data_IF_849320477497
#
_entry.id   IF_849320477497
#
_cell.length_a   1.000
_cell.length_b   1.000
_cell.length_c   1.000
_cell.angle_alpha   90.00
_cell.angle_beta   90.00
_cell.angle_gamma   90.00
#
_symmetry.space_group_name_H-M   'P 1'
#
loop_
_entity.id
_entity.type
_entity.pdbx_description
1 polymer ?
#
# COMPACT_ATOMS: atom_id res chain seq x y z
N UNK A 1 -15.75 -19.87 49.34
CA UNK A 1 -16.16 -20.87 48.32
C UNK A 1 -16.67 -19.54 47.29
N UNK A 2 -16.34 -18.44 47.85
CA UNK A 2 -16.74 -16.61 47.49
C UNK A 2 -15.52 -16.50 46.79
N UNK A 3 -14.51 -16.48 47.19
CA UNK A 3 -13.21 -16.02 46.66
C UNK A 3 -12.35 -16.13 45.18
N UNK A 4 -12.47 -17.45 45.19
CA UNK A 4 -12.55 -17.84 43.64
C UNK A 4 -13.48 -17.69 42.48
N UNK A 5 -14.46 -17.37 42.81
CA UNK A 5 -15.96 -17.13 41.82
C UNK A 5 -15.67 -15.32 41.71
N UNK A 6 -15.09 -14.63 42.56
CA UNK A 6 -14.72 -13.14 42.64
C UNK A 6 -13.52 -12.60 41.92
N UNK A 7 -12.86 -13.93 42.30
CA UNK A 7 -11.60 -13.75 41.46
C UNK A 7 -11.63 -14.22 39.89
N UNK A 8 -12.32 -15.40 39.27
CA UNK A 8 -12.15 -15.65 38.53
C UNK A 8 -13.28 -14.39 37.07
N UNK A 9 -14.65 -13.88 37.88
CA UNK A 9 -15.31 -12.64 37.13
C UNK A 9 -14.63 -11.57 37.24
N UNK A 10 -13.66 -11.49 38.50
CA UNK A 10 -12.54 -9.78 37.96
C UNK A 10 -11.37 -10.59 36.80
N UNK A 11 -10.86 -11.34 36.66
CA UNK A 11 -10.68 -11.82 35.44
C UNK A 11 -11.29 -11.71 34.03
N UNK A 12 -12.41 -12.29 34.00
CA UNK A 12 -13.55 -12.19 33.30
C UNK A 12 -13.49 -10.80 32.37
N UNK A 13 -13.73 -9.81 33.66
CA UNK A 13 -13.86 -8.27 33.51
C UNK A 13 -12.85 -7.79 33.06
N UNK A 14 -11.68 -8.12 33.71
CA UNK A 14 -10.36 -7.53 33.16
C UNK A 14 -10.40 -7.70 31.52
N UNK A 15 -10.69 -8.86 31.45
CA UNK A 15 -10.45 -9.43 30.00
C UNK A 15 -11.00 -8.92 29.03
N UNK A 16 -12.10 -8.74 29.53
CA UNK A 16 -13.07 -7.89 28.42
C UNK A 16 -13.11 -6.26 28.56
N UNK A 17 -11.95 -5.68 29.32
CA UNK A 17 -12.13 -4.03 29.85
C UNK A 17 -10.87 -3.84 28.65
N UNK A 18 -9.61 -4.72 29.02
CA UNK A 18 -8.55 -5.00 28.40
C UNK A 18 -9.03 -5.25 26.58
N UNK A 19 -9.61 -6.02 26.16
CA UNK A 19 -10.41 -6.58 24.99
C UNK A 19 -10.83 -5.47 24.50
N UNK A 20 -11.74 -4.38 25.22
CA UNK A 20 -12.70 -3.72 24.99
C UNK A 20 -11.48 -2.16 24.52
N UNK A 21 -10.49 -1.66 25.25
CA UNK A 21 -9.57 -1.18 25.24
C UNK A 21 -8.80 -1.35 23.83
N UNK A 22 -8.10 -2.61 23.54
CA UNK A 22 -7.58 -3.07 22.00
C UNK A 22 -8.60 -2.28 20.52
N UNK A 23 -9.95 -2.29 20.88
CA UNK A 23 -11.32 -2.15 19.71
C UNK A 23 -10.99 -0.82 19.39
N UNK A 24 -10.04 0.13 20.42
CA UNK A 24 -9.93 1.67 19.80
C UNK A 24 -8.43 1.33 19.04
N UNK A 25 -7.93 0.76 19.00
CA UNK A 25 -6.66 0.39 18.20
C UNK A 25 -7.25 -0.56 16.78
N UNK A 26 -8.11 -0.78 15.90
CA UNK A 26 -9.04 -1.25 14.84
C UNK A 26 -8.48 -0.94 13.56
N UNK A 27 -7.22 -0.47 13.66
CA UNK A 27 -6.38 0.00 12.31
C UNK A 27 -6.19 -1.62 11.69
N UNK A 28 -6.00 -2.13 10.53
CA UNK A 28 -5.66 -3.83 10.15
C UNK A 28 -4.39 -3.91 10.42
N UNK A 29 -3.56 -4.56 11.44
CA UNK A 29 -2.12 -4.79 11.67
C UNK A 29 -1.65 -4.99 10.22
N UNK A 30 -1.91 -5.91 9.49
CA UNK A 30 -1.40 -6.07 8.16
C UNK A 30 -1.24 -4.58 6.98
N UNK A 31 -2.25 -3.69 7.05
CA UNK A 31 -2.30 -2.13 6.74
C UNK A 31 -1.77 -1.51 7.38
N UNK A 32 -1.60 -1.11 8.79
CA UNK A 32 -0.66 -0.61 9.64
C UNK A 32 1.02 -0.66 9.46
N UNK A 33 1.54 -1.65 8.53
CA UNK A 33 3.07 -1.82 8.07
C UNK A 33 3.06 -1.00 6.99
N UNK A 34 2.02 -0.55 6.20
CA UNK A 34 2.23 0.25 4.65
C UNK A 34 2.15 1.57 5.58
N UNK A 35 1.75 2.34 6.40
CA UNK A 35 1.44 3.43 6.83
C UNK A 35 3.21 4.28 6.71
N UNK A 36 2.97 5.83 6.21
CA UNK A 36 3.69 6.62 5.36
C UNK A 36 4.66 5.95 4.77
N UNK A 37 4.74 4.69 3.84
CA UNK A 37 4.82 4.85 2.72
C UNK A 37 4.02 4.86 1.84
N UNK A 38 5.20 5.51 0.27
CA UNK A 38 4.71 5.15 -0.62
C UNK A 38 4.50 4.09 -1.29
N UNK A 39 3.24 3.77 -1.45
CA UNK A 39 2.15 2.70 -1.73
C UNK A 39 1.46 3.03 -3.84
N UNK A 40 1.42 2.17 -4.21
CA UNK A 40 0.74 1.62 -4.90
C UNK A 40 -0.45 0.84 -4.89
N UNK A 41 -1.95 1.59 -4.79
CA UNK A 41 -3.51 0.49 -4.84
C UNK A 41 -3.84 0.28 -6.55
N UNK A 42 -3.89 -0.74 -6.46
CA UNK A 42 -4.91 -1.35 -7.31
C UNK A 42 -6.01 -1.66 -7.08
N UNK A 43 -7.28 -1.50 -7.76
CA UNK A 43 -8.51 -1.37 -7.53
C UNK A 43 -9.09 -2.89 -8.19
N UNK A 44 -10.72 -3.56 -8.31
CA UNK A 44 -10.43 -4.70 -8.47
C UNK A 44 -11.53 -4.16 -9.85
N UNK A 45 -11.30 -2.97 -10.72
CA UNK A 45 -11.87 -2.09 -11.64
C UNK A 45 -10.76 -1.66 -12.44
N UNK A 46 -9.28 -2.33 -12.12
CA UNK A 46 -8.19 -1.80 -12.46
C UNK A 46 -7.88 -0.27 -12.27
N UNK A 47 -8.42 0.51 -11.64
CA UNK A 47 -8.03 1.69 -11.74
C UNK A 47 -6.66 1.80 -10.61
N UNK A 48 -5.94 2.30 -11.01
CA UNK A 48 -4.28 2.32 -10.40
C UNK A 48 -4.55 3.58 -9.65
N UNK A 49 -3.89 3.86 -8.32
CA UNK A 49 -4.02 5.35 -7.67
C UNK A 49 -2.67 5.28 -6.39
N UNK A 50 -1.72 5.80 -6.65
CA UNK A 50 -0.37 6.05 -5.95
C UNK A 50 -0.21 6.91 -5.16
N UNK A 51 0.69 7.09 -4.19
CA UNK A 51 0.71 8.41 -3.51
C UNK A 51 1.11 7.48 -2.00
N UNK A 52 1.34 8.70 -1.10
CA UNK A 52 2.27 8.43 0.61
C UNK A 52 0.60 8.07 1.44
N UNK A 53 0.80 6.98 1.60
CA UNK A 53 -0.22 6.21 2.69
C UNK A 53 -0.48 6.36 3.62
N UNK A 54 -1.46 7.33 4.68
CA UNK A 54 -1.67 7.22 5.74
C UNK A 54 -3.46 6.37 6.24
N UNK A 55 -2.94 5.73 7.20
CA UNK A 55 -3.57 4.46 7.37
C UNK A 55 -4.59 5.28 8.96
N UNK A 56 -6.10 5.44 8.55
CA UNK A 56 -6.63 5.77 9.89
C UNK A 56 -8.11 4.82 9.87
N UNK A 57 -8.43 5.08 11.04
CA UNK A 57 -9.19 4.11 11.56
C UNK A 57 -10.45 3.67 10.61
N UNK A 58 -10.71 4.60 10.07
CA UNK A 58 -12.19 4.70 9.34
C UNK A 58 -12.06 4.62 7.84
N UNK A 59 -10.85 3.92 7.14
CA UNK A 59 -10.27 4.67 5.97
C UNK A 59 -8.64 4.02 5.39
N UNK A 60 -8.38 4.56 4.13
CA UNK A 60 -6.88 5.13 4.05
C UNK A 60 -7.29 6.21 2.97
N UNK A 61 -5.76 6.69 3.35
CA UNK A 61 -5.85 8.09 2.66
C UNK A 61 -4.01 8.11 1.72
N UNK A 62 -4.00 8.23 0.38
CA UNK A 62 -3.06 8.54 -0.27
C UNK A 62 -3.00 9.94 -0.66
N UNK A 63 -2.09 10.87 -0.06
CA UNK A 63 -1.82 11.68 -0.20
C UNK A 63 -0.83 11.71 -2.12
N UNK A 64 -1.53 12.37 -2.75
CA UNK A 64 -0.61 12.77 -4.43
C UNK A 64 0.83 13.52 -4.00
N UNK A 65 1.58 13.69 -4.43
CA UNK A 65 2.99 14.26 -4.81
C UNK A 65 2.58 15.74 -5.12
N UNK A 66 1.49 15.70 -6.46
CA UNK A 66 1.07 17.09 -6.81
C UNK A 66 -0.33 17.01 -6.96
N UNK A 67 -0.61 18.76 -7.25
CA UNK A 67 -1.99 18.65 -7.22
C UNK A 67 -3.09 18.24 -8.51
N UNK A 68 -3.32 17.36 -8.15
CA UNK A 68 -4.43 16.66 -9.57
C UNK A 68 -5.47 17.43 -9.30
N UNK A 69 -6.27 17.38 -10.55
CA UNK A 69 -7.78 18.56 -10.52
C UNK A 69 -8.54 17.78 -10.98
N UNK A 70 -9.51 17.86 -10.42
CA UNK A 70 -11.18 16.93 -10.55
C UNK A 70 -11.68 16.86 -12.04
N UNK A 71 -12.57 16.44 -12.39
CA UNK A 71 -13.24 16.79 -13.58
C UNK A 71 -13.91 18.03 -13.49
N UNK A 72 -13.87 18.76 -12.31
CA UNK A 72 -14.49 20.60 -12.35
C UNK A 72 -13.25 21.24 -12.10
N UNK A 73 -12.17 20.69 -12.76
CA UNK A 73 -11.01 21.71 -12.79
C UNK A 73 -10.91 22.23 -10.89
N UNK A 74 -10.91 21.71 -10.14
CA UNK A 74 -10.37 21.77 -8.66
C UNK A 74 -9.50 21.25 -7.87
N UNK A 75 -8.53 21.63 -7.14
CA UNK A 75 -7.60 20.87 -6.83
C UNK A 75 -7.82 19.75 -5.89
N UNK A 76 -7.36 18.46 -6.03
CA UNK A 76 -7.28 17.74 -5.25
C UNK A 76 -5.97 17.24 -4.98
N UNK A 77 -5.37 16.68 -3.59
CA UNK A 77 -4.26 16.51 -3.22
C UNK A 77 -4.22 15.32 -2.30
N UNK A 78 -5.23 15.00 -2.42
CA UNK A 78 -5.52 13.12 -1.35
C UNK A 78 -6.72 12.78 -2.30
N UNK A 79 -6.79 11.38 -2.14
CA UNK A 79 -7.54 10.60 -2.71
C UNK A 79 -7.63 9.28 -1.28
N UNK A 80 -9.44 9.55 -0.43
CA UNK A 80 -10.19 9.09 0.53
C UNK A 80 -10.71 7.71 0.10
N UNK A 81 -9.57 6.34 0.66
CA UNK A 81 -10.47 5.03 0.74
C UNK A 81 -11.35 4.72 1.37
N UNK A 82 -12.94 5.00 2.18
CA UNK A 82 -13.50 4.89 2.87
C UNK A 82 -13.39 3.24 3.15
N UNK A 83 -13.95 2.43 4.13
CA UNK A 83 -13.97 1.01 4.70
C UNK A 83 -15.01 0.29 3.14
N UNK A 84 -15.98 1.18 2.58
CA UNK A 84 -16.39 0.01 1.47
C UNK A 84 -15.19 0.31 0.17
N UNK A 85 -14.44 0.98 0.10
CA UNK A 85 -13.70 1.27 -1.28
C UNK A 85 -13.02 0.32 -0.88
N UNK A 86 -12.33 -0.08 0.33
CA UNK A 86 -10.97 -1.17 0.75
C UNK A 86 -11.66 -2.58 0.46
N UNK A 87 -12.65 -2.43 0.53
CA UNK A 87 -12.91 -4.25 0.09
C UNK A 87 -13.28 -4.14 -1.33
N UNK A 88 -12.83 -3.11 -2.34
CA UNK A 88 -12.73 -3.18 -3.55
C UNK A 88 -11.29 -2.99 -4.00
N UNK A 89 -10.41 -2.95 -2.95
CA UNK A 89 -8.90 -3.10 -3.50
C UNK A 89 -8.38 -4.33 -4.31
N UNK A 90 -7.62 -4.68 -4.85
CA UNK A 90 -7.81 -6.16 -5.78
C UNK A 90 -6.02 -6.11 -4.93
N UNK A 91 -5.36 -5.41 -4.89
CA UNK A 91 -3.59 -5.12 -4.16
C UNK A 91 -3.46 -4.14 -4.18
N UNK A 92 -2.59 -3.69 -2.74
CA UNK A 92 -1.68 -2.57 -2.87
C UNK A 92 0.01 -2.96 -2.77
N UNK A 93 0.88 -2.15 -3.52
CA UNK A 93 2.17 -2.68 -3.74
C UNK A 93 2.90 -1.40 -3.52
N UNK A 94 3.45 -1.92 -2.64
CA UNK A 94 4.74 -1.42 -2.04
C UNK A 94 6.27 -1.77 -2.76
N UNK A 95 6.82 -0.89 -3.55
CA UNK A 95 7.78 -1.31 -4.92
C UNK A 95 8.98 -0.45 -3.73
N UNK A 96 10.03 -1.07 -4.26
CA UNK A 96 11.48 -0.71 -3.95
C UNK A 96 11.89 0.66 -3.91
N UNK A 97 11.55 0.97 -5.39
CA UNK A 97 12.06 1.72 -6.18
C UNK A 97 11.58 3.02 -6.04
N UNK A 98 10.72 3.13 -5.45
CA UNK A 98 9.96 4.22 -4.82
C UNK A 98 9.45 4.51 -3.59
N UNK A 99 10.72 4.17 -2.82
CA UNK A 99 10.81 4.35 -1.36
C UNK A 99 11.84 5.28 -0.99
N UNK A 100 11.64 6.34 -0.34
CA UNK A 100 12.65 7.47 0.40
C UNK A 100 14.17 6.13 0.80
N UNK A 101 15.20 7.14 0.95
CA UNK A 101 15.69 6.29 1.78
C UNK A 101 15.78 5.63 3.09
N UNK A 102 15.24 5.98 3.76
CA UNK A 102 14.70 5.94 5.22
C UNK A 102 13.41 4.70 5.23
N UNK A 103 12.59 4.69 4.38
CA UNK A 103 11.48 3.67 4.35
C UNK A 103 12.24 2.49 3.35
N UNK A 104 13.68 2.74 2.67
CA UNK A 104 13.94 1.74 2.25
C UNK A 104 14.68 0.70 3.15
N UNK A 105 15.81 1.50 3.86
CA UNK A 105 15.62 0.83 5.64
C UNK A 105 15.08 0.26 5.89
N UNK A 106 13.98 1.20 6.79
CA UNK A 106 13.02 0.25 7.47
C UNK A 106 12.37 -1.17 6.45
N UNK A 107 12.25 -1.22 5.22
CA UNK A 107 12.23 -2.02 4.49
C UNK A 107 13.00 -3.24 4.76
N UNK A 108 13.76 -2.85 4.84
CA UNK A 108 15.30 -3.60 4.54
C UNK A 108 15.37 -4.56 6.00
N UNK A 109 14.92 -3.75 6.88
CA UNK A 109 14.72 -4.60 8.46
C UNK A 109 13.64 -5.51 8.45
N UNK A 110 12.75 -5.12 7.80
CA UNK A 110 11.26 -6.05 8.07
C UNK A 110 11.85 -7.21 7.76
N UNK A 111 12.80 -6.97 6.11
CA UNK A 111 12.92 -8.34 5.12
C UNK A 111 13.49 -8.86 5.85
N UNK A 112 14.77 -8.96 6.54
CA UNK A 112 15.41 -8.91 7.25
C UNK A 112 14.98 -10.33 8.92
N UNK A 113 14.42 -9.58 9.27
CA UNK A 113 13.13 -10.13 10.23
C UNK A 113 12.65 -10.88 10.17
N UNK A 114 12.11 -10.90 8.84
CA UNK A 114 11.21 -11.89 7.87
C UNK A 114 11.59 -13.36 7.95
N UNK A 115 12.85 -12.95 7.04
CA UNK A 115 13.08 -13.80 6.47
C UNK A 115 14.11 -15.19 7.49
N UNK A 116 14.87 -14.25 8.69
CA UNK A 116 15.93 -15.20 9.51
C UNK A 116 15.38 -14.45 10.48
N UNK A 117 13.84 -14.88 11.28
CA UNK A 117 13.07 -14.30 12.38
C UNK A 117 14.07 -15.08 14.06
N UNK A 118 14.34 -13.72 14.70
CA UNK A 118 14.97 -14.22 16.34
C UNK A 118 14.10 -15.05 17.24
N UNK A 119 14.48 -15.53 17.85
CA UNK A 119 12.98 -16.17 19.09
C UNK A 119 12.36 -15.60 19.65
N UNK A 120 13.03 -14.40 19.70
CA UNK A 120 11.42 -13.11 20.74
C UNK A 120 10.25 -13.01 19.97
N UNK A 121 10.65 -12.53 18.66
CA UNK A 121 9.33 -12.13 17.72
C UNK A 121 8.00 -13.30 17.27
N UNK A 122 8.65 -14.44 17.42
CA UNK A 122 7.83 -15.51 18.09
C UNK A 122 6.96 -15.80 19.16
N UNK A 123 7.50 -15.40 19.99
CA UNK A 123 6.57 -15.42 21.31
C UNK A 123 5.68 -14.38 21.77
N UNK A 124 6.14 -13.06 21.31
CA UNK A 124 5.23 -11.60 20.90
C UNK A 124 3.77 -11.90 19.97
N UNK A 125 4.31 -12.69 19.01
CA UNK A 125 2.98 -13.06 18.36
C UNK A 125 2.27 -14.14 18.75
N UNK A 126 2.68 -15.26 19.36
CA UNK A 126 1.66 -16.38 20.24
C UNK A 126 1.34 -15.61 21.34
N UNK A 127 1.50 -14.19 22.24
CA UNK A 127 0.67 -13.58 23.32
C UNK A 127 -0.38 -13.05 22.53
N UNK A 128 -0.44 -12.22 21.05
CA UNK A 128 -1.08 -11.17 20.48
C UNK A 128 -2.19 -12.24 20.12
N UNK A 129 -1.67 -13.35 19.46
CA UNK A 129 -2.69 -14.19 18.71
C UNK A 129 -4.01 -14.83 20.26
N UNK A 130 -2.85 -15.47 21.73
CA UNK A 130 -4.12 -15.28 22.93
C UNK A 130 -4.16 -14.51 23.07
N UNK A 131 -4.37 -13.55 23.31
CA UNK A 131 -5.10 -12.33 23.63
C UNK A 131 -6.25 -12.10 22.27
N UNK A 132 -5.96 -12.22 21.29
CA UNK A 132 -7.34 -12.23 20.27
C UNK A 132 -8.61 -13.65 20.43
N UNK A 133 -7.69 -14.52 20.60
CA UNK A 133 -8.40 -15.92 21.29
C UNK A 133 -9.13 -16.18 22.58
N UNK A 134 -8.50 -15.60 23.52
CA UNK A 134 -9.29 -15.52 25.14
C UNK A 134 -10.41 -14.32 24.89
N UNK A 135 -10.96 -13.58 24.41
CA UNK A 135 -12.32 -13.22 24.58
C UNK A 135 -13.39 -14.47 23.75
N UNK A 136 -12.88 -15.10 23.45
CA UNK A 136 -13.78 -15.92 23.21
C UNK A 136 -14.16 -16.90 23.58
N UNK A 137 -13.01 -17.38 24.57
CA UNK A 137 -13.01 -18.14 25.37
C UNK A 137 -14.06 -17.48 26.88
N UNK A 138 -13.76 -16.39 26.88
CA UNK A 138 -14.88 -15.47 28.02
C UNK A 138 -16.20 -15.50 27.50
N UNK A 139 -16.58 -15.22 26.08
CA UNK A 139 -17.94 -15.74 25.31
C UNK A 139 -18.51 -16.75 26.09
N UNK A 140 -17.87 -17.71 26.14
CA UNK A 140 -17.85 -19.71 26.19
C UNK A 140 -18.18 -19.59 27.79
N UNK A 141 -17.26 -18.85 28.68
CA UNK A 141 -17.27 -19.11 30.15
C UNK A 141 -18.53 -18.46 30.50
N UNK A 142 -18.82 -17.26 30.00
CA UNK A 142 -20.02 -16.44 30.04
C UNK A 142 -21.53 -17.15 30.51
N UNK A 143 -21.61 -17.53 29.31
CA UNK A 143 -22.27 -18.59 28.54
C UNK A 143 -22.43 -20.06 29.97
N UNK A 144 -21.96 -20.54 30.37
CA UNK A 144 -21.94 -21.66 30.88
C UNK A 144 -22.33 -21.66 32.46
N UNK A 145 -21.80 -19.56 32.63
CA UNK A 145 -21.38 -19.58 33.92
C UNK A 145 -23.31 -18.73 34.39
N UNK A 146 -23.86 -18.56 33.14
CA UNK A 146 -25.23 -17.70 32.82
C UNK A 146 -26.34 -18.94 32.94
N UNK A 147 -25.76 -20.06 32.46
CA UNK A 147 -26.71 -21.18 32.49
C UNK A 147 -26.58 -21.50 34.31
N UNK A 148 -25.62 -21.71 34.68
CA UNK A 148 -25.28 -22.42 36.48
C UNK A 148 -25.91 -21.42 37.19
N UNK A 149 -26.19 -19.90 36.77
CA UNK A 149 -26.63 -18.86 37.68
C UNK A 149 -28.40 -18.91 37.83
N UNK A 150 -28.83 -19.38 36.17
CA UNK A 150 -30.17 -19.31 35.90
C UNK A 150 -31.18 -20.87 36.79
N UNK A 151 -30.28 -21.74 36.94
CA UNK A 151 -30.49 -22.81 37.42
C UNK A 151 -30.21 -23.25 39.33
N UNK A 152 -29.61 -22.01 39.61
CA UNK A 152 -29.72 -22.18 41.28
C UNK A 152 -31.30 -21.03 41.97
N UNK A 153 -31.21 -21.81 42.98
CA UNK A 153 -32.17 -21.13 43.75
C UNK A 153 -32.17 -19.73 44.14
N UNK A 154 -30.93 -18.83 43.49
CA UNK A 154 -30.73 -17.58 43.90
C UNK A 154 -31.49 -16.75 42.52
N UNK A 155 -31.66 -17.31 41.47
CA UNK A 155 -32.19 -16.83 40.40
C UNK A 155 -33.17 -16.07 40.50
N UNK A 156 -34.14 -15.52 41.54
CA UNK A 156 -35.09 -14.84 41.37
C UNK A 156 -34.49 -13.50 41.63
N UNK A 157 -33.81 -12.86 41.92
CA UNK A 157 -33.24 -11.39 42.01
C UNK A 157 -32.49 -10.74 40.73
N UNK A 158 -32.18 -11.43 39.89
CA UNK A 158 -31.14 -11.11 38.66
C UNK A 158 -32.23 -10.92 37.50
N UNK A 159 -33.66 -11.16 37.48
CA UNK A 159 -34.06 -10.68 36.24
C UNK A 159 -34.62 -9.57 36.04
N UNK A 160 -33.72 -8.62 36.16
CA UNK A 160 -34.11 -6.94 36.18
C UNK A 160 -32.86 -6.22 35.40
N UNK A 161 -31.68 -7.11 35.41
CA UNK A 161 -30.48 -6.47 34.66
C UNK A 161 -30.06 -7.80 33.94
N UNK A 162 -30.50 -8.85 33.70
CA UNK A 162 -30.36 -10.12 32.87
C UNK A 162 -30.06 -9.22 31.51
N UNK A 163 -31.38 -8.71 31.28
CA UNK A 163 -30.98 -8.14 29.74
C UNK A 163 -29.76 -7.43 29.25
N UNK A 164 -29.27 -6.55 30.03
CA UNK A 164 -28.42 -5.28 29.84
C UNK A 164 -27.36 -5.96 29.67
N UNK A 165 -26.80 -7.80 30.46
CA UNK A 165 -25.60 -7.97 30.41
C UNK A 165 -25.69 -8.96 29.21
N UNK A 166 -26.62 -9.61 28.99
CA UNK A 166 -26.93 -10.46 27.90
C UNK A 166 -26.71 -9.69 26.10
N UNK A 167 -27.44 -8.13 26.51
CA UNK A 167 -26.96 -7.60 25.35
C UNK A 167 -25.37 -7.16 25.80
N UNK A 168 -25.05 -6.74 26.52
CA UNK A 168 -23.25 -6.12 26.65
C UNK A 168 -22.75 -7.78 26.03
N UNK A 169 -22.75 -9.28 26.58
CA UNK A 169 -22.32 -10.37 26.40
C UNK A 169 -22.41 -10.69 24.54
N UNK A 170 -23.41 -10.59 24.18
CA UNK A 170 -23.58 -10.89 22.68
C UNK A 170 -23.10 -9.49 21.59
N UNK A 171 -22.97 -8.24 22.38
CA UNK A 171 -22.23 -7.34 21.52
C UNK A 171 -20.83 -7.59 21.70
N UNK A 172 -20.31 -8.18 22.64
CA UNK A 172 -18.72 -8.51 22.98
C UNK A 172 -18.39 -10.16 22.02
N UNK A 173 -19.38 -10.79 22.04
CA UNK A 173 -19.11 -11.86 21.16
C UNK A 173 -19.04 -12.04 19.80
N UNK A 174 -20.09 -10.84 19.21
CA UNK A 174 -20.23 -10.77 17.86
C UNK A 174 -19.15 -9.93 17.18
N UNK A 175 -18.37 -9.44 18.13
CA UNK A 175 -17.37 -7.97 17.64
C UNK A 175 -15.70 -8.71 17.41
N UNK A 176 -15.35 -10.15 17.21
CA UNK A 176 -14.53 -10.70 17.06
C UNK A 176 -14.21 -11.56 16.00
N UNK A 177 -14.08 -11.31 14.44
CA UNK A 177 -13.93 -11.98 13.73
C UNK A 177 -12.49 -12.80 14.12
N UNK A 178 -12.63 -14.29 14.10
CA UNK A 178 -11.48 -15.04 14.63
C UNK A 178 -9.70 -14.52 13.50
N UNK A 179 -9.39 -13.96 13.71
CA UNK A 179 -8.39 -13.13 12.96
C UNK A 179 -7.07 -13.96 13.27
N UNK A 180 -7.08 -15.28 13.56
CA UNK A 180 -6.28 -16.60 14.22
C UNK A 180 -6.47 -17.41 12.92
N UNK A 181 -5.48 -18.25 11.85
CA UNK A 181 -5.71 -19.00 10.99
C UNK A 181 -4.38 -19.87 11.66
N UNK A 182 -5.03 -21.10 12.01
CA UNK A 182 -3.57 -21.85 12.33
C UNK A 182 -3.10 -22.48 11.02
N UNK A 183 -3.50 -22.47 9.77
CA UNK A 183 -2.58 -23.04 8.58
C UNK A 183 -1.78 -21.71 7.70
N UNK A 184 -2.43 -20.32 7.98
CA UNK A 184 -1.40 -19.35 7.39
C UNK A 184 -0.28 -19.46 8.68
N UNK A 185 -0.30 -19.37 10.00
CA UNK A 185 0.39 -19.22 11.02
C UNK A 185 1.83 -20.47 10.81
N UNK A 186 1.71 -21.65 9.87
CA UNK A 186 2.62 -22.32 9.96
C UNK A 186 3.31 -21.61 9.02
N UNK A 187 2.66 -20.83 7.58
CA UNK A 187 3.52 -20.57 6.75
C UNK A 187 4.41 -19.03 6.92
N UNK A 188 3.84 -18.51 8.52
CA UNK A 188 4.91 -17.07 8.72
C UNK A 188 5.98 -17.47 8.45
N UNK A 189 6.76 -16.29 7.65
CA UNK A 189 8.31 -16.41 7.65
C UNK A 189 8.59 -17.05 6.66
N UNK A 190 7.64 -18.30 5.92
CA UNK A 190 8.64 -18.96 4.94
C UNK A 190 8.26 -18.24 3.57
N UNK A 191 8.84 -18.62 2.17
CA UNK A 191 8.15 -18.51 1.01
C UNK A 191 7.04 -19.10 0.57
N UNK A 192 5.90 -18.36 0.24
CA UNK A 192 5.33 -18.51 -0.43
C UNK A 192 4.57 -18.01 -1.77
N UNK A 193 4.06 -18.54 -2.39
CA UNK A 193 2.97 -18.10 -3.90
C UNK A 193 1.75 -18.03 -3.61
N UNK A 194 1.49 -16.94 -3.85
CA UNK A 194 -0.48 -16.21 -3.49
C UNK A 194 -0.51 -15.83 -4.83
N UNK A 195 -1.71 -16.23 -5.18
CA UNK A 195 -2.56 -15.99 -6.64
C UNK A 195 -3.05 -15.47 -6.08
N UNK A 196 -3.75 -14.56 -6.80
CA UNK A 196 -5.30 -13.74 -7.07
C UNK A 196 -6.41 -14.86 -7.95
N UNK A 197 -7.50 -15.10 -7.12
CA UNK A 197 -8.43 -15.75 -7.74
C UNK A 197 -9.43 -14.42 -8.69
N UNK A 198 -8.71 -14.12 -9.66
CA UNK A 198 -9.54 -13.20 -10.16
C UNK A 198 -9.21 -13.35 -11.75
N UNK A 199 -9.80 -12.41 -12.67
CA UNK A 199 -9.73 -12.78 -14.01
C UNK A 199 -7.95 -12.67 -14.77
N UNK A 200 -7.56 -12.33 -13.93
CA UNK A 200 -5.53 -11.91 -14.20
C UNK A 200 -4.83 -13.45 -14.22
N UNK A 201 -5.41 -14.08 -12.81
CA UNK A 201 -4.49 -14.88 -12.24
C UNK A 201 -3.01 -14.59 -11.60
N UNK A 202 -2.89 -13.50 -11.87
CA UNK A 202 -1.66 -12.94 -11.29
C UNK A 202 -1.09 -13.66 -10.21
N UNK A 203 0.40 -14.20 -9.86
CA UNK A 203 1.22 -14.38 -8.98
C UNK A 203 2.07 -13.49 -7.89
N UNK A 204 2.49 -14.25 -6.79
CA UNK A 204 3.03 -13.38 -6.30
C UNK A 204 4.03 -14.09 -5.33
N UNK A 205 5.36 -14.33 -5.66
CA UNK A 205 6.37 -15.20 -4.86
C UNK A 205 6.92 -14.72 -3.74
N UNK A 206 7.00 -14.27 -2.57
CA UNK A 206 7.76 -13.80 -1.89
C UNK A 206 7.67 -14.60 -0.53
N UNK A 207 7.99 -13.76 0.75
CA UNK A 207 8.03 -14.63 1.83
C UNK A 207 6.68 -13.81 2.54
N UNK A 208 5.69 -14.49 3.62
CA UNK A 208 4.33 -14.66 4.38
C UNK A 208 4.91 -13.81 5.42
N UNK A 209 4.59 -12.23 5.50
CA UNK A 209 5.17 -11.50 6.76
C UNK A 209 4.06 -11.37 7.93
N UNK A 210 3.00 -10.98 7.78
CA UNK A 210 1.90 -11.06 8.23
C UNK A 210 0.34 -11.45 8.00
N UNK A 211 -0.69 -11.35 8.48
CA UNK A 211 -1.79 -11.65 7.73
C UNK A 211 -2.35 -11.41 8.76
N UNK A 212 -4.23 -10.71 8.69
CA UNK A 212 -5.15 -10.34 9.53
C UNK A 212 -6.19 -11.20 8.90
N UNK A 213 -8.18 -11.04 9.47
CA UNK A 213 -9.05 -11.78 9.03
C UNK A 213 -9.07 -11.16 7.43
N UNK A 214 -8.61 -10.21 7.13
CA UNK A 214 -9.30 -9.48 5.94
C UNK A 214 -7.84 -8.98 4.75
N UNK A 215 -6.55 -9.29 5.48
CA UNK A 215 -5.30 -8.94 4.67
C UNK A 215 -4.17 -10.17 4.69
N UNK A 216 -3.74 -10.15 3.51
CA UNK A 216 -2.06 -10.83 3.83
C UNK A 216 -1.12 -9.86 3.52
N UNK A 217 0.10 -10.02 3.78
CA UNK A 217 1.31 -9.37 3.16
C UNK A 217 2.42 -10.01 3.30
N UNK A 218 2.37 -9.67 1.96
CA UNK A 218 3.97 -10.81 1.40
C UNK A 218 5.21 -10.05 0.85
N UNK A 219 6.47 -9.83 1.27
CA UNK A 219 7.55 -9.46 1.37
C UNK A 219 7.97 -9.77 0.05
N UNK A 220 8.83 -9.07 -0.55
CA UNK A 220 10.45 -9.67 -1.11
C UNK A 220 10.18 -10.06 -2.86
N UNK A 221 8.79 -9.67 -3.27
CA UNK A 221 8.39 -10.11 -4.21
C UNK A 221 9.01 -9.98 -5.86
N UNK A 222 9.18 -10.61 -6.58
CA UNK A 222 9.84 -10.25 -8.30
C UNK A 222 8.44 -9.89 -8.72
N UNK A 223 8.36 -8.70 -9.10
CA UNK A 223 7.07 -8.02 -9.98
C UNK A 223 7.30 -7.41 -11.16
N UNK A 224 6.75 -7.88 -11.78
CA UNK A 224 7.08 -7.91 -13.66
C UNK A 224 5.67 -7.27 -14.14
N UNK A 225 5.78 -6.02 -14.23
CA UNK A 225 4.35 -4.98 -14.87
C UNK A 225 4.55 -4.17 -15.58
N UNK A 226 3.30 -3.83 -15.83
CA UNK A 226 3.03 -2.21 -16.66
C UNK A 226 3.20 -1.73 -16.00
N UNK A 227 4.27 -0.26 -16.03
CA UNK A 227 3.61 0.93 -15.27
C UNK A 227 3.32 1.98 -16.20
N UNK A 228 2.56 3.15 -15.76
CA UNK A 228 2.38 4.40 -16.21
C UNK A 228 2.97 5.40 -15.57
N UNK A 229 3.93 6.24 -16.07
CA UNK A 229 4.68 7.52 -15.17
C UNK A 229 4.67 8.55 -16.08
N UNK A 230 3.62 9.66 -15.25
CA UNK A 230 3.38 11.08 -16.05
C UNK A 230 4.72 11.68 -15.65
N UNK A 231 4.92 12.38 -17.10
CA UNK A 231 6.38 12.99 -17.06
C UNK A 231 6.45 14.27 -16.45
N UNK A 232 5.40 14.44 -15.97
CA UNK A 232 5.21 16.18 -15.34
C UNK A 232 5.30 15.78 -14.23
N UNK A 233 5.13 14.63 -13.23
CA UNK A 233 5.56 14.11 -12.10
C UNK A 233 6.64 14.57 -11.80
N UNK A 234 7.09 15.27 -10.99
CA UNK A 234 9.34 15.48 -10.74
C UNK A 234 9.11 14.82 -9.27
N UNK A 235 8.10 14.76 -8.10
CA UNK A 235 8.41 14.17 -6.77
C UNK A 235 8.72 12.91 -7.34
N UNK A 236 7.54 11.73 -8.24
CA UNK A 236 7.56 10.88 -8.36
C UNK A 236 8.68 10.74 -9.20
N UNK A 237 8.89 11.31 -9.69
CA UNK A 237 10.02 10.85 -10.91
C UNK A 237 11.51 10.74 -10.80
N UNK A 238 11.87 11.90 -9.45
CA UNK A 238 13.20 11.73 -8.20
C UNK A 238 13.03 10.95 -7.08
N UNK A 239 11.57 10.41 -6.96
CA UNK A 239 11.82 9.15 -6.03
C UNK A 239 12.32 8.44 -6.95
N UNK A 240 12.05 7.77 -8.17
CA UNK A 240 12.32 6.32 -8.75
C UNK A 240 14.00 6.40 -8.85
N UNK A 241 14.33 5.83 -8.22
CA UNK A 241 16.06 4.97 -8.48
C UNK A 241 16.44 4.60 -9.56
N UNK A 242 15.29 4.11 -10.83
CA UNK A 242 16.24 3.43 -11.52
C UNK A 242 16.14 4.14 -12.83
N UNK A 243 15.86 5.25 -12.89
CA UNK A 243 15.26 6.12 -14.14
C UNK A 243 15.78 7.77 -13.60
N UNK A 244 16.19 8.28 -14.43
CA UNK A 244 16.85 9.85 -14.53
C UNK A 244 16.31 10.40 -15.54
N UNK A 245 15.74 11.83 -15.75
CA UNK A 245 15.17 12.35 -16.67
C UNK A 245 15.85 13.42 -17.29
N UNK A 246 15.90 13.77 -18.57
CA UNK A 246 16.71 15.40 -18.96
C UNK A 246 15.44 15.74 -20.06
N UNK A 247 15.38 16.63 -19.77
CA UNK A 247 14.04 17.42 -20.74
C UNK A 247 14.95 18.59 -21.27
N UNK A 248 14.44 18.97 -22.63
CA UNK A 248 15.04 20.10 -22.88
C UNK A 248 13.78 20.81 -24.00
N UNK A 249 13.31 21.49 -24.27
CA UNK A 249 12.56 22.35 -24.89
C UNK A 249 12.72 23.69 -25.75
N UNK A 250 12.84 23.27 -27.26
CA UNK A 250 13.25 24.24 -27.92
C UNK A 250 12.45 24.96 -28.86
N UNK A 251 12.63 25.86 -29.48
CA UNK A 251 11.62 25.70 -30.55
C UNK A 251 11.91 25.49 -31.80
N UNK A 252 11.41 24.80 -32.62
CA UNK A 252 11.29 23.82 -34.20
C UNK A 252 10.58 25.10 -35.13
N UNK A 253 10.71 24.41 -36.28
CA UNK A 253 10.43 25.25 -37.66
C UNK A 253 8.83 25.54 -37.37
N UNK A 254 8.67 26.70 -38.50
CA UNK A 254 6.89 27.11 -38.39
C UNK A 254 6.34 27.13 -36.37
N UNK A 255 7.13 27.97 -35.93
CA UNK A 255 6.36 27.90 -34.60
C UNK A 255 5.44 26.85 -33.72
N UNK A 256 6.41 25.98 -34.15
CA UNK A 256 6.07 24.78 -33.30
C UNK A 256 7.50 24.53 -32.12
N UNK A 257 6.87 23.98 -31.24
CA UNK A 257 7.93 23.21 -29.87
C UNK A 257 7.88 21.94 -29.88
N UNK A 258 9.23 21.59 -29.93
CA UNK A 258 9.86 20.43 -30.08
C UNK A 258 9.99 20.05 -28.51
N UNK A 259 10.29 19.02 -27.59
CA UNK A 259 10.74 18.35 -26.12
C UNK A 259 11.33 17.25 -26.69
N UNK A 260 12.72 17.65 -26.08
CA UNK A 260 13.50 16.24 -26.34
C UNK A 260 13.48 15.65 -25.16
N UNK A 261 13.38 14.45 -24.30
CA UNK A 261 13.39 13.53 -23.51
C UNK A 261 14.46 12.77 -23.67
N UNK A 262 15.27 12.46 -22.47
CA UNK A 262 16.77 11.38 -22.42
C UNK A 262 16.29 11.16 -21.83
N UNK A 263 15.96 9.67 -21.13
CA UNK A 263 15.86 8.37 -19.88
C UNK A 263 17.42 7.98 -20.29
N UNK A 264 17.93 8.27 -18.78
CA UNK A 264 19.30 7.26 -18.25
C UNK A 264 18.53 6.12 -17.38
N UNK A 265 18.56 5.19 -17.82
CA UNK A 265 18.69 3.62 -17.25
C UNK A 265 19.59 3.06 -15.93
N UNK A 266 19.00 3.27 -14.67
CA UNK A 266 20.11 2.53 -13.74
C UNK A 266 19.80 1.39 -12.81
N UNK A 267 18.31 0.44 -13.85
CA UNK A 267 18.17 -0.20 -12.84
C UNK A 267 18.62 -1.94 -13.57
N UNK A 268 18.68 -2.90 -12.42
CA UNK A 268 19.41 -3.74 -12.34
C UNK A 268 18.41 -4.98 -13.80
N UNK A 269 17.81 -4.84 -13.71
CA UNK A 269 16.63 -5.62 -14.64
C UNK A 269 16.66 -4.63 -16.36
N UNK A 270 16.14 -5.62 -17.28
CA UNK A 270 15.91 -4.71 -18.60
C UNK A 270 14.21 -3.76 -18.07
N UNK A 271 14.34 -2.43 -18.95
CA UNK A 271 13.53 -1.77 -18.83
C UNK A 271 13.32 -1.92 -20.10
N UNK A 272 11.52 -2.35 -20.50
CA UNK A 272 10.90 -2.35 -21.84
C UNK A 272 10.24 -0.58 -22.20
N UNK A 273 10.42 0.03 -22.53
CA UNK A 273 9.96 1.10 -22.85
C UNK A 273 8.71 1.32 -24.27
N UNK A 274 7.04 1.09 -23.76
CA UNK A 274 6.66 0.70 -24.44
C UNK A 274 6.31 2.10 -25.46
N UNK A 275 5.37 3.20 -25.45
CA UNK A 275 5.04 4.00 -25.82
C UNK A 275 4.66 5.33 -24.54
N UNK A 276 4.71 6.76 -25.15
CA UNK A 276 4.12 7.83 -24.73
C UNK A 276 2.63 8.21 -25.06
N UNK A 277 1.84 8.37 -24.33
CA UNK A 277 0.14 8.64 -24.76
C UNK A 277 0.13 9.82 -23.72
N UNK A 278 -0.96 10.87 -24.76
CA UNK A 278 -1.31 12.34 -24.27
C UNK A 278 -2.92 11.96 -24.61
N UNK A 279 -3.85 12.96 -24.31
CA UNK A 279 -5.03 12.86 -24.52
C UNK A 279 -5.38 13.05 -26.05
N UNK A 280 -4.86 13.71 -27.10
CA UNK A 280 -4.32 13.47 -28.40
C UNK A 280 -3.08 12.84 -28.93
N UNK A 281 -2.60 12.47 -28.52
CA UNK A 281 -1.08 12.42 -28.40
C UNK A 281 -0.41 10.91 -28.16
N UNK A 282 0.41 10.13 -29.24
CA UNK A 282 0.62 8.67 -29.29
C UNK A 282 1.75 8.91 -29.58
N UNK A 283 2.67 7.73 -29.39
CA UNK A 283 3.99 7.85 -29.94
C UNK A 283 4.79 6.36 -29.32
N UNK A 284 4.76 5.18 -30.02
CA UNK A 284 5.55 4.01 -29.82
C UNK A 284 7.09 4.36 -29.73
N UNK A 285 7.61 3.80 -28.08
CA UNK A 285 9.09 4.20 -28.08
C UNK A 285 9.61 2.39 -28.60
N UNK A 286 8.77 1.86 -28.27
CA UNK A 286 9.78 0.20 -28.45
C UNK A 286 10.95 0.02 -28.06
N UNK A 287 11.44 0.35 -27.44
CA UNK A 287 13.14 0.00 -26.85
C UNK A 287 13.31 -0.61 -25.84
N UNK A 288 14.31 -1.54 -25.65
CA UNK A 288 14.61 -2.24 -24.02
C UNK A 288 15.91 -1.37 -23.95
N UNK A 289 16.09 -1.16 -22.56
CA UNK A 289 17.15 -0.06 -22.12
C UNK A 289 18.00 -1.19 -21.37
N UNK A 290 19.35 -1.11 -20.67
CA UNK A 290 19.71 -2.13 -20.09
C UNK A 290 20.61 -1.49 -19.02
N UNK A 291 21.14 -1.98 -17.63
CA UNK A 291 21.71 -0.75 -16.49
C UNK A 291 22.52 -0.10 -17.05
N UNK A 292 22.68 1.15 -17.12
CA UNK A 292 23.69 2.50 -17.71
C UNK A 292 23.09 2.62 -18.96
N UNK A 293 22.19 2.31 -19.57
CA UNK A 293 21.82 2.88 -21.37
C UNK A 293 20.80 4.22 -20.89
N UNK A 294 21.19 4.73 -22.06
CA UNK A 294 19.91 5.56 -22.71
C UNK A 294 19.51 5.72 -23.82
N UNK A 295 18.46 6.21 -23.53
CA UNK A 295 18.02 6.78 -24.76
C UNK A 295 17.54 8.33 -24.92
N UNK A 296 17.51 8.51 -26.38
CA UNK A 296 17.08 10.03 -26.53
C UNK A 296 16.02 10.09 -27.49
N UNK A 297 14.86 10.54 -27.05
CA UNK A 297 13.92 11.14 -28.52
C UNK A 297 12.75 12.04 -28.53
N UNK A 298 12.91 13.24 -29.14
CA UNK A 298 12.25 14.02 -29.63
C UNK A 298 10.93 14.00 -29.60
N UNK A 299 9.66 14.93 -29.18
CA UNK A 299 8.34 14.95 -28.78
C UNK A 299 8.27 16.23 -29.93
N UNK A 300 7.73 16.14 -30.71
CA UNK A 300 7.29 17.15 -31.61
C UNK A 300 5.28 17.31 -31.97
N UNK A 301 4.65 18.64 -31.95
CA UNK A 301 3.38 18.64 -32.32
C UNK A 301 2.91 18.81 -30.78
N UNK A 302 3.48 19.34 -29.98
CA UNK A 302 3.15 19.78 -28.28
C UNK A 302 1.70 19.76 -28.38
N UNK A 303 1.29 20.19 -27.59
CA UNK A 303 -0.09 20.55 -27.13
C UNK A 303 -0.44 22.18 -27.10
N UNK A 304 -1.88 22.52 -27.68
CA UNK A 304 -1.57 24.50 -27.44
C UNK A 304 -1.53 24.97 -26.02
N UNK A 305 -1.97 23.89 -24.96
CA UNK A 305 -1.46 24.73 -23.73
C UNK A 305 0.15 24.49 -23.32
N UNK A 306 1.21 24.08 -24.01
CA UNK A 306 2.64 24.51 -23.45
C UNK A 306 2.58 25.71 -24.45
N UNK A 307 2.15 26.29 -25.31
CA UNK A 307 2.30 27.59 -25.74
C UNK A 307 1.60 28.62 -25.11
N UNK A 308 0.83 28.68 -24.42
CA UNK A 308 -0.02 29.47 -23.50
C UNK A 308 0.82 29.77 -22.48
N UNK A 309 1.41 29.23 -21.68
CA UNK A 309 2.17 29.01 -20.51
C UNK A 309 3.57 29.48 -20.49
N UNK A 310 4.35 29.54 -21.79
CA UNK A 310 5.16 29.50 -22.28
C UNK A 310 5.83 31.02 -22.46
N UNK A 311 7.01 31.85 -21.86
CA UNK A 311 7.41 33.47 -22.26
C UNK A 311 8.47 33.18 -23.04
N UNK A 312 8.41 33.51 -24.30
CA UNK A 312 9.44 33.78 -25.12
C UNK A 312 11.05 33.60 -24.81
N UNK A 313 11.16 34.18 -23.49
CA UNK A 313 12.67 34.57 -22.75
C UNK A 313 12.84 33.53 -22.35
N UNK A 314 12.53 32.06 -21.99
CA UNK A 314 12.20 31.26 -21.34
C UNK A 314 12.93 30.07 -22.16
N UNK A 315 13.63 30.05 -23.52
CA UNK A 315 13.91 29.38 -24.25
C UNK A 315 15.28 28.75 -24.72
N UNK A 316 16.36 28.20 -25.12
CA UNK A 316 15.74 26.81 -24.67
C UNK A 316 15.57 26.49 -23.22
N UNK A 317 14.78 25.82 -22.76
CA UNK A 317 14.83 25.27 -21.55
C UNK A 317 15.37 23.84 -20.94
N UNK A 318 15.95 23.85 -20.29
CA UNK A 318 16.79 22.60 -19.72
C UNK A 318 16.81 22.15 -18.45
N UNK A 319 15.96 21.14 -18.11
CA UNK A 319 16.11 20.61 -16.28
C UNK A 319 16.21 19.11 -16.50
N UNK A 320 16.71 18.88 -15.16
CA UNK A 320 17.17 17.46 -15.07
C UNK A 320 15.94 17.20 -13.74
N UNK A 321 15.61 15.74 -14.18
CA UNK A 321 15.12 14.90 -13.35
C UNK A 321 16.04 13.91 -12.53
N UNK A 322 16.91 14.28 -11.94
CA UNK A 322 17.70 13.12 -11.16
C UNK A 322 16.81 12.39 -10.05
N UNK A 323 17.04 11.34 -9.49
CA UNK A 323 17.05 10.58 -8.56
C UNK A 323 17.34 10.96 -7.05
N UNK A 324 16.71 11.07 -6.21
CA UNK A 324 17.28 11.69 -4.60
C UNK A 324 18.83 11.41 -4.14
N UNK A 325 18.97 9.88 -4.60
CA UNK A 325 20.24 9.22 -4.43
C UNK A 325 21.46 9.37 -4.84
N UNK A 326 21.43 10.24 -6.78
CA UNK A 326 22.14 10.35 -7.36
C UNK A 326 22.21 11.67 -7.60
N UNK A 327 21.19 12.74 -6.94
CA UNK A 327 21.52 13.95 -6.96
C UNK A 327 22.58 14.61 -6.20
N UNK A 328 23.06 15.58 -6.19
CA UNK A 328 23.87 15.94 -5.70
C UNK A 328 23.29 18.03 -5.40
N UNK A 329 22.75 17.83 -3.81
CA UNK A 329 21.99 19.02 -3.54
C UNK A 329 20.18 19.08 -3.44
N UNK A 330 19.51 20.25 -3.19
CA UNK A 330 18.31 20.06 -3.25
C UNK A 330 18.06 20.61 -4.96
N UNK A 331 16.60 20.20 -4.93
CA UNK A 331 16.50 20.63 -6.90
C UNK A 331 16.35 21.65 -6.85
N UNK A 332 16.94 22.79 -8.29
CA UNK A 332 15.92 23.92 -8.28
C UNK A 332 15.06 24.53 -8.33
N UNK A 333 14.80 25.12 -7.24
CA UNK A 333 13.47 25.83 -6.90
C UNK A 333 12.51 26.25 -8.31
N UNK A 334 13.10 26.78 -9.55
CA UNK A 334 12.79 26.78 -11.10
C UNK A 334 12.06 25.59 -11.11
N UNK A 335 12.69 23.73 -11.18
CA UNK A 335 11.84 22.74 -11.42
C UNK A 335 10.93 22.83 -11.11
N UNK A 336 10.21 23.45 -9.67
CA UNK A 336 8.54 23.85 -10.29
C UNK A 336 7.92 24.27 -11.35
N UNK A 337 8.69 25.08 -11.42
CA UNK A 337 8.10 26.49 -12.84
C UNK A 337 8.02 25.63 -13.68
N UNK A 338 9.21 24.81 -14.23
CA UNK A 338 9.31 24.24 -15.29
C UNK A 338 8.50 22.93 -15.44
N UNK A 339 8.58 22.50 -14.04
CA UNK A 339 6.75 21.54 -13.97
C UNK A 339 5.69 21.55 -14.81
N UNK A 340 4.99 23.54 -14.12
CA UNK A 340 3.83 23.48 -15.03
C UNK A 340 3.60 23.24 -16.68
N UNK A 341 4.86 23.92 -16.94
CA UNK A 341 5.18 24.08 -18.55
C UNK A 341 5.53 22.79 -19.48
N UNK A 342 5.35 21.35 -18.45
CA UNK A 342 5.23 20.20 -19.08
C UNK A 342 3.91 19.69 -19.86
N UNK A 343 4.07 19.32 -21.04
CA UNK A 343 2.88 19.00 -21.41
C UNK A 343 2.13 17.29 -21.07
N UNK A 344 1.17 17.44 -20.10
CA UNK A 344 0.55 15.96 -19.52
C UNK A 344 1.10 14.61 -20.29
N UNK A 345 1.96 14.34 -20.62
CA UNK A 345 2.02 13.10 -21.08
C UNK A 345 2.50 12.01 -20.12
N UNK A 346 1.77 10.61 -20.68
CA UNK A 346 2.08 9.48 -19.83
C UNK A 346 3.09 8.48 -20.57
N UNK A 347 4.30 7.90 -20.08
CA UNK A 347 5.18 6.91 -20.26
C UNK A 347 4.77 5.88 -19.76
N UNK A 348 4.46 4.83 -20.79
CA UNK A 348 3.89 3.51 -20.25
C UNK A 348 5.33 2.42 -20.66
N UNK A 349 5.71 1.85 -19.91
CA UNK A 349 6.87 0.83 -19.78
C UNK A 349 6.47 -0.47 -18.81
N UNK A 350 7.10 -1.26 -19.21
CA UNK A 350 7.70 -2.68 -18.59
C UNK A 350 8.62 -2.62 -17.92
N UNK A 351 8.74 -2.83 -16.53
CA UNK A 351 9.87 -3.07 -15.81
C UNK A 351 9.66 -4.69 -14.76
N UNK A 352 10.70 -4.90 -14.19
CA UNK A 352 10.65 -5.98 -13.26
C UNK A 352 11.49 -5.53 -11.98
N UNK A 353 10.51 -5.27 -11.24
CA UNK A 353 11.03 -4.77 -9.60
C UNK A 353 10.45 -5.63 -8.22
N UNK A 354 11.51 -5.48 -7.43
CA UNK A 354 11.02 -5.87 -6.26
C UNK A 354 10.27 -5.04 -5.67
N UNK A 355 9.47 -6.00 -4.82
CA UNK A 355 8.29 -4.89 -3.97
C UNK A 355 7.68 -5.93 -3.10
N UNK A 356 6.99 -5.36 -1.94
CA UNK A 356 6.03 -6.23 -1.12
C UNK A 356 4.83 -6.06 -1.72
N UNK A 357 3.65 -6.82 -1.39
CA UNK A 357 2.31 -6.92 -1.63
C UNK A 357 1.14 -7.32 -0.85
N UNK A 358 -0.07 -6.58 -0.41
CA UNK A 358 -1.01 -6.74 0.49
C UNK A 358 -1.69 -6.86 -0.28
N UNK A 359 -2.25 -8.22 -0.16
CA UNK A 359 -3.72 -9.23 -0.57
C UNK A 359 -4.68 -9.17 0.14
N UNK A 360 -5.90 -8.67 -0.31
CA UNK A 360 -7.39 -9.02 0.20
C UNK A 360 -7.76 -10.37 0.41
N UNK A 361 -7.60 -10.82 1.52
CA UNK A 361 -7.72 -12.82 2.16
C UNK A 361 -8.72 -13.50 1.16
N UNK A 362 -9.60 -12.60 0.91
CA UNK A 362 -11.25 -12.82 -0.16
C UNK A 362 -10.61 -13.29 -1.49
N UNK A 363 -9.89 -12.83 -1.98
CA UNK A 363 -8.95 -12.64 -3.58
C UNK A 363 -7.71 -13.58 -3.40
N UNK A 364 -6.84 -13.70 -2.09
CA UNK A 364 -5.74 -14.45 -2.08
C UNK A 364 -6.01 -16.12 -1.74
N UNK A 365 -5.61 -16.86 -3.03
CA UNK A 365 -4.48 -18.21 -2.33
C UNK A 365 -3.50 -18.61 -2.52
N UNK A 366 -3.44 -18.95 -1.50
CA UNK A 366 -1.75 -19.15 -0.83
C UNK A 366 -1.34 -20.88 -1.05
N UNK A 367 -0.49 -20.73 -2.31
CA UNK A 367 0.09 -21.85 -1.96
C UNK A 367 1.45 -22.18 -1.41
N UNK A 368 2.43 -23.45 -0.84
CA UNK A 368 3.40 -23.37 -0.41
C UNK A 368 4.44 -23.87 -1.60
N UNK A 369 5.25 -23.89 -1.86
CA UNK A 369 6.61 -24.52 -2.52
C UNK A 369 7.51 -25.18 -1.39
N UNK A 370 7.46 -26.58 -1.13
CA UNK A 370 8.54 -26.84 -0.58
C UNK A 370 9.75 -27.31 -0.97
N UNK A 371 10.67 -25.22 -0.91
CA UNK A 371 11.80 -25.14 -1.57
C UNK A 371 12.84 -25.40 -0.66
#
# INVERSE_FOLDING_TARGET
MDNLFFVTLGFIFLGALLSNLTKWRKQDRVLKAINGFHTTIEMQNCKKIWGRTTIHSNGVELHFSREIHNSRGNPINSYILYREDIDQIRVIYRYQNELSEQNLALRNREIKDTCSPSLWPRTKRHLNVFFNNFSDAIGEALNVFLTRMKGGRGGMIFNTQGDYLKKMGTTALSAVGNAYDPILEQYVNQRVVVRLNDASKDEFCGFLKEYSSAWISVLDCNLTKNKELELDDIEHLTLLRDMDFAYMLYEGNENSFILEVIIRYFGAQPLALIEIVGEKYHRPINKTLKHKQSISFSLENLPNEVYESLAEDLLPLEFEMIATDRREGEPPESNLIYQSILPNFTLKYKVTSMGDVYLPRTLAVLRHSSS
#
